data_IF_210873932334
#
_entry.id   IF_210873932334
#
_cell.length_a   1.000
_cell.length_b   1.000
_cell.length_c   1.000
_cell.angle_alpha   90.00
_cell.angle_beta   90.00
_cell.angle_gamma   90.00
#
_symmetry.space_group_name_H-M   'P 1'
#
loop_
_entity.id
_entity.type
_entity.pdbx_description
1 polymer ?
#
# COMPACT_ATOMS: atom_id res chain seq x y z
N UNK A 1 -34.94 15.01 25.23
CA UNK A 1 -34.17 13.54 24.65
C UNK A 1 -33.59 14.21 23.68
N UNK A 2 -33.71 15.38 22.60
CA UNK A 2 -32.60 15.85 21.28
C UNK A 2 -31.22 16.35 21.88
N UNK A 3 -31.58 17.18 22.96
CA UNK A 3 -30.10 17.74 23.25
C UNK A 3 -29.21 16.67 23.76
N UNK A 4 -29.52 16.25 24.45
CA UNK A 4 -28.55 14.25 24.80
C UNK A 4 -28.06 13.66 23.81
N UNK A 5 -28.59 13.03 22.77
CA UNK A 5 -28.37 12.78 21.54
C UNK A 5 -27.41 13.40 20.65
N UNK A 6 -27.42 14.49 20.64
CA UNK A 6 -26.20 15.48 19.91
C UNK A 6 -25.22 15.76 21.03
N UNK A 7 -24.97 16.20 21.94
CA UNK A 7 -24.35 16.02 23.07
C UNK A 7 -23.30 14.55 22.78
N UNK A 8 -24.02 13.19 23.28
CA UNK A 8 -23.49 12.40 22.78
C UNK A 8 -22.82 11.88 21.46
N UNK A 9 -23.25 12.14 20.16
CA UNK A 9 -22.99 12.23 18.97
C UNK A 9 -21.83 13.27 18.91
N UNK A 10 -22.02 14.42 19.35
CA UNK A 10 -20.26 15.13 19.44
C UNK A 10 -19.26 14.73 20.21
N UNK A 11 -19.53 13.74 21.17
CA UNK A 11 -18.34 13.77 21.87
C UNK A 11 -17.82 12.10 21.59
N UNK A 12 -18.83 11.80 20.54
CA UNK A 12 -18.46 10.50 19.91
C UNK A 12 -17.69 10.78 18.58
N UNK A 13 -17.93 11.51 17.93
CA UNK A 13 -17.02 12.25 16.91
C UNK A 13 -16.37 12.94 16.90
N UNK A 14 -15.56 13.30 18.29
CA UNK A 14 -14.64 13.85 18.85
C UNK A 14 -13.19 12.47 19.37
N UNK A 15 -14.27 11.49 19.92
CA UNK A 15 -12.93 10.25 19.76
C UNK A 15 -12.64 9.66 18.51
N UNK A 16 -12.88 9.94 17.45
CA UNK A 16 -12.74 9.31 16.18
C UNK A 16 -11.90 9.92 15.87
N UNK A 17 -11.69 11.38 15.95
CA UNK A 17 -10.93 12.56 15.08
C UNK A 17 -9.25 11.97 15.40
N UNK A 18 -8.77 11.30 16.21
CA UNK A 18 -6.94 11.24 16.91
C UNK A 18 -7.20 9.70 16.06
N UNK A 19 -8.10 8.63 15.96
CA UNK A 19 -8.25 7.42 15.20
C UNK A 19 -8.05 7.91 13.73
N UNK A 20 -8.42 8.43 12.88
CA UNK A 20 -8.56 8.53 11.79
C UNK A 20 -7.02 9.81 11.51
N UNK A 21 -6.70 10.57 12.15
CA UNK A 21 -5.56 10.92 12.13
C UNK A 21 -4.22 10.44 12.23
N UNK A 22 -4.12 9.19 13.17
CA UNK A 22 -2.79 8.46 13.37
C UNK A 22 -3.15 7.62 12.38
N UNK A 23 -4.38 6.94 11.73
CA UNK A 23 -4.29 6.04 10.53
C UNK A 23 -3.42 7.14 9.14
N UNK A 24 -3.82 8.35 8.73
CA UNK A 24 -3.42 9.51 8.15
C UNK A 24 -1.93 9.97 8.20
N UNK A 25 -1.45 9.98 9.66
CA UNK A 25 0.09 9.80 9.67
C UNK A 25 0.92 8.34 9.47
N UNK A 26 0.36 7.36 9.57
CA UNK A 26 0.75 5.85 9.44
C UNK A 26 1.18 5.84 7.36
N UNK A 27 -0.32 6.22 6.79
CA UNK A 27 -0.33 6.87 5.77
C UNK A 27 0.54 7.42 5.20
N UNK A 28 1.14 8.40 5.32
CA UNK A 28 1.85 9.33 4.62
C UNK A 28 3.42 8.76 5.30
N UNK A 29 3.67 7.98 6.17
CA UNK A 29 5.04 7.66 6.49
C UNK A 29 5.60 6.36 5.62
N UNK A 30 4.31 5.33 5.15
CA UNK A 30 5.02 4.48 4.03
C UNK A 30 5.24 5.46 2.43
N UNK A 31 4.49 6.40 2.57
CA UNK A 31 5.13 7.00 1.40
C UNK A 31 6.11 7.83 0.81
N UNK A 32 6.39 8.07 2.42
CA UNK A 32 7.90 8.83 2.19
C UNK A 32 8.69 7.73 1.90
N UNK A 33 8.69 6.71 2.90
CA UNK A 33 9.66 5.93 2.65
C UNK A 33 10.18 5.24 1.39
N UNK A 34 8.85 5.07 0.75
CA UNK A 34 8.92 4.44 -0.57
C UNK A 34 10.04 5.62 -1.65
N UNK A 35 9.66 6.70 -1.34
CA UNK A 35 9.81 7.66 -1.94
C UNK A 35 11.59 8.20 -1.70
N UNK A 36 12.03 7.40 -0.82
CA UNK A 36 13.26 7.50 -0.27
C UNK A 36 14.18 6.41 -0.71
N UNK A 37 13.32 5.62 -0.84
CA UNK A 37 13.96 4.24 -1.68
C UNK A 37 14.17 4.38 -3.02
N UNK A 38 13.80 5.38 -3.61
CA UNK A 38 13.07 5.59 -5.01
C UNK A 38 12.33 4.44 -5.58
N UNK A 39 11.65 4.11 -4.98
CA UNK A 39 10.14 3.25 -5.17
C UNK A 39 9.42 4.48 -6.03
N UNK A 40 8.84 4.19 -7.37
CA UNK A 40 7.83 4.72 -8.08
C UNK A 40 6.58 3.96 -8.34
N UNK A 41 7.19 2.38 -8.44
CA UNK A 41 6.00 1.70 -9.03
C UNK A 41 5.71 0.55 -8.43
N UNK A 42 4.45 0.45 -7.87
CA UNK A 42 4.55 -1.10 -7.14
C UNK A 42 3.39 -1.82 -7.25
N UNK A 43 3.53 -3.37 -6.92
CA UNK A 43 2.19 -3.80 -7.11
C UNK A 43 1.83 -3.93 -5.56
N UNK A 44 0.38 -3.42 -5.34
CA UNK A 44 -0.02 -4.23 -4.30
C UNK A 44 -1.56 -4.32 -3.78
N UNK A 45 -2.52 -4.39 -2.59
CA UNK A 45 -3.38 -4.20 -2.45
C UNK A 45 -4.27 -3.57 -3.34
N UNK A 46 -5.75 -3.41 -3.02
CA UNK A 46 -6.70 -2.31 -3.59
C UNK A 46 -6.71 -0.73 -2.65
N UNK A 47 -6.59 -1.14 -1.18
CA UNK A 47 -6.84 -0.19 -0.22
C UNK A 47 -5.82 0.59 -0.27
N UNK A 48 -3.76 -0.12 -0.27
CA UNK A 48 -2.99 0.63 -0.09
C UNK A 48 -2.84 1.32 -1.49
N UNK A 49 -3.04 0.68 -2.61
CA UNK A 49 -2.89 1.57 -4.04
C UNK A 49 -3.56 2.47 -4.02
N UNK A 50 -4.93 2.46 -3.81
CA UNK A 50 -5.59 4.02 -3.69
C UNK A 50 -5.06 5.06 -3.10
N UNK A 51 -4.38 4.72 -1.85
CA UNK A 51 -4.13 5.35 -0.92
C UNK A 51 -2.50 6.39 -1.33
N UNK A 52 -1.42 5.57 -1.91
CA UNK A 52 -0.64 5.49 -2.75
C UNK A 52 -0.50 6.52 -2.85
N UNK A 53 -1.36 6.35 -4.15
CA UNK A 53 -1.87 7.02 -5.37
C UNK A 53 -2.43 8.63 -4.94
N UNK A 54 -3.03 8.28 -3.78
CA UNK A 54 -3.81 9.65 -3.70
C UNK A 54 -2.81 10.34 -2.61
N UNK A 55 -1.71 9.99 -1.61
CA UNK A 55 -1.18 10.90 -0.59
C UNK A 55 0.64 10.89 -1.70
N UNK A 56 0.48 9.96 -2.40
CA UNK A 56 2.07 10.71 -3.32
C UNK A 56 1.70 11.38 -4.41
N UNK A 57 0.26 11.98 -4.31
CA UNK A 57 -0.18 12.95 -5.64
C UNK A 57 0.49 12.28 -7.17
N UNK A 58 0.02 10.60 -7.71
CA UNK A 58 0.72 10.00 -8.35
C UNK A 58 1.78 9.79 -8.72
N UNK A 59 3.11 10.20 -7.86
CA UNK A 59 4.33 10.09 -8.09
C UNK A 59 4.68 8.75 -7.71
N UNK A 60 4.07 7.78 -7.23
CA UNK A 60 4.10 6.20 -6.85
C UNK A 60 2.84 5.42 -7.94
N UNK A 61 2.94 5.40 -8.45
CA UNK A 61 2.27 4.71 -9.76
C UNK A 61 1.84 3.04 -9.08
N UNK A 62 0.24 2.58 -9.17
CA UNK A 62 0.28 1.04 -8.08
C UNK A 62 -0.46 0.62 -9.54
N UNK A 63 -0.21 -0.99 -9.24
CA UNK A 63 -1.18 -1.79 -10.41
C UNK A 63 -1.72 -3.15 -9.05
N UNK A 64 -2.80 -3.19 -8.69
CA UNK A 64 -3.28 -3.99 -7.48
C UNK A 64 -3.60 -5.27 -7.91
N UNK A 65 -3.23 -6.20 -7.54
CA UNK A 65 -3.19 -7.35 -7.15
C UNK A 65 -4.58 -7.80 -5.84
N UNK A 66 -4.88 -9.17 -6.57
CA UNK A 66 -5.58 -9.94 -5.52
C UNK A 66 -4.91 -10.92 -4.32
N UNK A 67 -5.24 -11.72 -3.65
CA UNK A 67 -4.43 -12.66 -2.80
C UNK A 67 -3.65 -13.68 -3.59
N UNK A 68 -4.48 -13.97 -4.69
CA UNK A 68 -3.33 -14.82 -5.48
C UNK A 68 -2.18 -13.92 -6.30
N UNK A 69 -2.22 -13.00 -6.27
CA UNK A 69 -1.15 -12.39 -6.78
C UNK A 69 -1.72 -11.44 -8.44
N UNK A 70 -2.75 -12.17 -8.88
CA UNK A 70 -3.69 -12.02 -10.35
C UNK A 70 -3.99 -10.43 -9.97
N UNK A 71 -3.65 -9.82 -11.71
CA UNK A 71 -4.07 -8.63 -11.52
C UNK A 71 -5.66 -7.92 -11.12
N UNK A 72 -5.70 -7.06 -10.26
CA UNK A 72 -6.96 -6.77 -9.61
C UNK A 72 -7.60 -5.55 -10.70
N UNK A 73 -8.92 -4.91 -9.84
CA UNK A 73 -9.22 -3.52 -10.56
C UNK A 73 -8.43 -2.55 -10.40
N UNK A 74 -8.07 -1.94 -11.13
CA UNK A 74 -6.98 -0.80 -10.72
C UNK A 74 -8.52 0.79 -11.58
N UNK A 75 -8.59 1.76 -10.15
CA UNK A 75 -9.41 2.78 -10.68
C UNK A 75 -8.81 3.43 -11.54
N UNK A 76 -7.83 3.79 -12.41
CA UNK A 76 -7.01 4.34 -13.69
C UNK A 76 -6.40 2.82 -14.63
N UNK A 77 -7.42 2.34 -15.32
CA UNK A 77 -6.52 1.63 -16.43
C UNK A 77 -5.50 1.57 -16.75
N UNK A 78 -4.78 2.58 -17.53
CA UNK A 78 -3.51 2.37 -17.83
C UNK A 78 -2.37 2.16 -16.84
N UNK A 79 -2.64 1.96 -15.27
CA UNK A 79 -1.49 1.82 -14.12
C UNK A 79 -0.65 0.45 -14.17
N UNK A 80 -1.36 -0.59 -15.11
CA UNK A 80 -0.79 -1.99 -14.83
C UNK A 80 0.67 -1.81 -16.29
N UNK A 81 -0.48 -1.56 -16.91
CA UNK A 81 0.61 -1.49 -17.90
C UNK A 81 2.03 -0.41 -17.88
N UNK A 82 1.80 0.60 -17.27
CA UNK A 82 2.80 1.42 -16.65
C UNK A 82 3.65 0.51 -15.98
N UNK A 83 3.49 0.14 -14.51
CA UNK A 83 3.99 -1.08 -13.59
C UNK A 83 4.66 -2.11 -14.04
N UNK A 84 3.72 -2.42 -15.29
CA UNK A 84 4.52 -4.19 -15.47
C UNK A 84 5.22 -3.81 -16.55
N UNK A 85 5.66 -2.17 -16.94
CA UNK A 85 7.29 -2.14 -17.56
C UNK A 85 8.25 -1.66 -17.75
N UNK A 86 8.17 -1.67 -15.66
CA UNK A 86 9.27 -1.18 -14.69
C UNK A 86 9.94 -2.56 -14.03
N UNK A 87 10.62 -2.88 -14.32
CA UNK A 87 11.80 -3.74 -13.62
C UNK A 87 11.83 -3.68 -12.54
N UNK A 88 12.66 -2.36 -11.75
CA UNK A 88 12.29 -1.57 -10.54
C UNK A 88 11.40 -1.86 -9.89
N UNK A 89 9.90 -2.34 -10.44
CA UNK A 89 8.86 -2.29 -10.05
C UNK A 89 8.68 -3.40 -8.50
N UNK A 90 8.34 -2.30 -7.19
CA UNK A 90 8.45 -3.29 -6.09
C UNK A 90 6.65 -4.26 -5.54
N UNK A 91 7.31 -4.67 -4.75
CA UNK A 91 6.06 -5.39 -3.87
C UNK A 91 5.35 -5.07 -2.87
N UNK A 92 4.88 -4.55 -2.56
CA UNK A 92 4.47 -3.50 -1.53
C UNK A 92 3.09 -4.40 -0.64
N UNK A 93 3.20 -4.79 0.59
CA UNK A 93 1.75 -5.52 1.13
C UNK A 93 1.77 -5.22 2.42
N UNK A 94 0.58 -4.55 3.00
CA UNK A 94 0.49 -4.81 4.77
C UNK A 94 1.27 -6.12 4.96
N UNK A 95 1.64 -6.24 6.21
CA UNK A 95 2.62 -7.25 7.08
C UNK A 95 1.38 -8.73 7.09
N UNK A 96 1.81 -9.77 7.33
CA UNK A 96 0.96 -10.37 6.90
C UNK A 96 -0.57 -10.77 6.82
N UNK A 97 -0.37 -10.31 5.43
CA UNK A 97 -1.26 -10.27 3.96
C UNK A 97 -1.20 -11.66 4.12
N UNK A 98 -2.51 -11.84 3.14
CA UNK A 98 -2.31 -13.19 2.28
C UNK A 98 -1.45 -12.96 1.00
N UNK A 99 -1.51 -11.55 0.68
CA UNK A 99 -0.55 -11.55 -1.28
C UNK A 99 0.67 -11.19 0.09
N UNK A 100 0.94 -10.90 1.11
CA UNK A 100 2.30 -10.90 1.45
C UNK A 100 2.90 -12.16 1.35
N UNK A 101 2.27 -13.21 2.44
CA UNK A 101 2.54 -14.87 2.04
C UNK A 101 2.41 -15.37 0.59
N UNK A 102 1.55 -15.11 0.05
CA UNK A 102 2.15 -15.23 -1.42
C UNK A 102 2.93 -15.22 -2.28
N UNK A 103 3.53 -13.75 -2.28
CA UNK A 103 4.87 -13.42 -2.67
C UNK A 103 6.61 -13.83 -2.31
N UNK A 104 5.88 -14.19 -0.80
CA UNK A 104 6.92 -14.63 -0.25
C UNK A 104 7.17 -15.71 -0.68
N UNK A 105 6.36 -16.95 -0.77
CA UNK A 105 6.53 -18.35 -1.37
C UNK A 105 6.84 -18.00 -3.56
N UNK A 106 6.10 -17.27 -3.71
CA UNK A 106 6.51 -17.06 -5.32
C UNK A 106 8.05 -16.27 -5.27
N UNK A 107 8.64 -15.36 -4.79
CA UNK A 107 10.09 -14.83 -4.30
C UNK A 107 11.10 -16.29 -4.20
N UNK A 108 10.63 -17.19 -2.96
CA UNK A 108 11.40 -18.20 -3.34
C UNK A 108 10.94 -19.09 -4.46
N UNK A 109 10.38 -19.31 -5.09
CA UNK A 109 10.31 -20.18 -6.58
C UNK A 109 11.17 -19.55 -7.46
N UNK A 110 11.06 -18.03 -7.76
CA UNK A 110 11.63 -17.44 -9.02
C UNK A 110 13.21 -17.22 -8.86
N UNK A 111 13.66 -17.74 -8.16
CA UNK A 111 14.98 -17.80 -7.66
C UNK A 111 15.70 -16.19 -8.48
N UNK A 112 14.98 -15.37 -8.63
CA UNK A 112 14.98 -13.81 -8.68
C UNK A 112 15.36 -13.09 -7.37
N UNK A 113 16.57 -12.64 -7.01
CA UNK A 113 17.12 -12.15 -5.61
C UNK A 113 15.92 -10.80 -5.44
N UNK A 114 15.18 -11.46 -4.43
CA UNK A 114 14.42 -10.06 -4.15
C UNK A 114 15.13 -9.04 -2.66
N UNK A 115 15.52 -8.01 -2.38
CA UNK A 115 15.57 -7.62 -1.65
C UNK A 115 13.97 -7.39 -0.30
N UNK A 116 13.77 -7.97 0.65
CA UNK A 116 13.47 -7.27 1.46
C UNK A 116 13.33 -6.41 2.52
N UNK A 117 12.35 -5.36 3.03
CA UNK A 117 12.44 -4.49 4.18
C UNK A 117 10.88 -4.59 4.82
N UNK A 118 11.13 -4.23 6.01
CA UNK A 118 9.57 -3.84 6.47
C UNK A 118 10.05 -2.43 6.77
N UNK A 119 8.86 -1.77 6.88
CA UNK A 119 8.33 -0.49 7.03
C UNK A 119 7.27 0.02 7.44
N UNK A 120 6.94 0.45 8.23
CA UNK A 120 5.57 0.96 8.53
C UNK A 120 4.21 0.04 8.30
N UNK A 121 4.73 -1.34 8.87
CA UNK A 121 3.60 -2.03 9.30
C UNK A 121 3.32 -2.75 7.62
N UNK A 122 4.33 -2.77 7.23
CA UNK A 122 4.57 -2.90 5.10
C UNK A 122 5.81 -4.09 4.91
N UNK A 123 5.91 -5.18 4.44
CA UNK A 123 6.79 -5.76 3.58
C UNK A 123 6.86 -5.41 2.13
N UNK A 124 7.98 -4.90 1.98
CA UNK A 124 8.59 -4.41 0.68
C UNK A 124 9.61 -5.22 0.28
N UNK A 125 9.23 -5.48 -1.05
CA UNK A 125 10.58 -6.57 -2.32
C UNK A 125 10.52 -5.71 -3.19
N UNK A 126 11.78 -5.43 -3.30
CA UNK A 126 12.35 -4.59 -4.41
C UNK A 126 13.32 -5.46 -4.81
N UNK A 127 12.99 -5.70 -6.56
CA UNK A 127 14.06 -6.73 -7.32
C UNK A 127 15.33 -5.98 -7.42
N UNK A 128 16.19 -6.96 -6.80
CA UNK A 128 18.31 -6.49 -7.00
C UNK A 128 18.66 -7.04 -8.58
N UNK A 129 18.18 -5.66 -9.45
CA UNK A 129 18.67 -5.72 -10.78
C UNK A 129 20.17 -5.55 -10.86
N UNK A 130 20.92 -6.60 -11.04
CA UNK A 130 22.18 -6.49 -11.32
C UNK A 130 22.91 -5.24 -12.50
#
# INVERSE_FOLDING_TARGET
MIALSFVLGWVQTLNLIPVAQRENRHDTALVQDLLKMGVTHIYTDYWTCDRVAFESTERIICSVVDERLQYGRNRYTPYTPIVKADPKAAWVFPLDSQQAHAFASKAIAMHHPYRSRVKDGYVIYQPQIQ
#
